data_IF_013844230225
#
_entry.id   IF_013844230225
#
_cell.length_a   1.000
_cell.length_b   1.000
_cell.length_c   1.000
_cell.angle_alpha   90.00
_cell.angle_beta   90.00
_cell.angle_gamma   90.00
#
_symmetry.space_group_name_H-M   'P 1'
#
loop_
_entity.id
_entity.type
_entity.pdbx_description
1 polymer ?
#
# COMPACT_ATOMS: atom_id res chain seq x y z
N UNK A 1 -5.63 8.68 -4.54
CA UNK A 1 -6.95 7.65 -4.84
C UNK A 1 -8.16 7.90 -4.05
N UNK A 2 -9.10 7.85 -4.22
CA UNK A 2 -10.71 8.51 -3.95
C UNK A 2 -11.01 7.49 -2.82
N UNK A 3 -10.73 7.08 -1.44
CA UNK A 3 -11.00 6.13 -0.69
C UNK A 3 -12.89 5.88 -0.40
N UNK A 4 -13.36 6.89 -0.72
CA UNK A 4 -14.59 7.02 -0.33
C UNK A 4 -15.51 6.49 -0.98
N UNK A 5 -15.20 6.13 -2.43
CA UNK A 5 -15.90 4.64 -3.30
C UNK A 5 -15.61 3.20 -2.68
N UNK A 6 -16.02 2.76 -1.69
CA UNK A 6 -16.09 1.53 -1.43
C UNK A 6 -16.68 0.93 -2.35
N UNK A 7 -17.52 1.00 -3.16
CA UNK A 7 -18.30 -0.07 -4.05
C UNK A 7 -17.13 -0.51 -5.26
N UNK A 8 -15.60 -0.11 -5.32
CA UNK A 8 -14.78 0.01 -6.06
C UNK A 8 -14.20 -1.17 -5.65
N UNK A 9 -14.02 -1.27 -4.39
CA UNK A 9 -13.33 -2.01 -3.79
C UNK A 9 -14.27 -3.73 -3.21
N UNK A 10 -13.15 -4.93 -2.63
CA UNK A 10 -13.12 -5.70 -2.34
C UNK A 10 -14.29 -5.92 -0.89
N UNK A 11 -14.85 -6.81 -0.99
CA UNK A 11 -15.93 -6.52 0.75
C UNK A 11 -15.61 -7.98 1.64
N UNK A 12 -15.22 -7.77 2.57
CA UNK A 12 -15.11 -6.57 3.02
C UNK A 12 -14.41 -6.39 2.78
N UNK A 13 -13.61 -4.92 3.26
CA UNK A 13 -12.38 -3.94 2.71
C UNK A 13 -10.74 -4.86 3.12
N UNK A 14 -10.06 -5.35 1.91
CA UNK A 14 -9.60 -6.36 1.68
C UNK A 14 -8.14 -5.23 1.24
N UNK A 15 -6.70 -5.16 2.35
CA UNK A 15 -5.84 -4.90 1.82
C UNK A 15 -4.69 -5.57 0.99
N UNK A 16 -3.61 -4.81 0.41
CA UNK A 16 -2.68 -5.44 0.13
C UNK A 16 -1.62 -4.72 0.93
N UNK A 17 -0.77 -4.81 1.90
CA UNK A 17 0.56 -4.14 2.41
C UNK A 17 2.06 -4.54 1.85
N UNK A 18 3.18 -4.07 1.52
CA UNK A 18 4.35 -4.00 1.05
C UNK A 18 5.43 -3.81 2.06
N UNK A 19 5.64 -4.92 2.46
CA UNK A 19 7.03 -4.79 3.69
C UNK A 19 8.48 -5.08 2.39
N UNK A 20 8.76 -3.81 1.99
CA UNK A 20 9.81 -4.16 1.28
C UNK A 20 11.71 -3.64 1.87
N UNK A 21 12.11 -4.21 2.01
CA UNK A 21 13.70 -4.56 2.53
C UNK A 21 14.93 -4.28 1.39
N UNK A 22 15.78 -3.60 1.76
CA UNK A 22 17.08 -3.12 1.03
C UNK A 22 18.55 -3.70 1.94
N UNK A 23 19.47 -3.81 1.80
CA UNK A 23 20.74 -3.57 2.38
C UNK A 23 21.26 -2.08 2.06
N UNK A 24 21.55 -1.29 2.64
CA UNK A 24 22.46 0.11 2.50
C UNK A 24 23.20 -0.22 3.83
N UNK A 25 24.57 0.35 3.25
CA UNK A 25 26.08 0.17 4.15
C UNK A 25 25.62 -0.88 4.85
N UNK A 26 25.66 -2.17 4.42
CA UNK A 26 25.66 -2.99 6.04
C UNK A 26 24.26 -3.19 6.82
N UNK A 27 23.33 -2.10 6.13
CA UNK A 27 22.39 -2.47 7.37
C UNK A 27 21.15 -2.57 6.29
N UNK A 28 20.32 -3.41 7.57
CA UNK A 28 18.72 -3.66 6.99
C UNK A 28 17.93 -2.62 7.07
N UNK A 29 17.23 -2.09 6.24
CA UNK A 29 15.80 -1.09 5.71
C UNK A 29 14.87 -1.56 5.16
N UNK A 30 14.15 -1.01 5.66
CA UNK A 30 12.57 -1.63 4.92
C UNK A 30 12.50 0.31 4.76
N UNK A 31 11.21 0.18 3.75
CA UNK A 31 10.77 1.67 2.91
C UNK A 31 9.31 1.89 3.94
N UNK A 32 9.27 3.14 4.27
CA UNK A 32 8.30 3.66 4.70
C UNK A 32 7.66 5.02 3.91
N UNK A 33 6.49 4.98 3.99
CA UNK A 33 5.96 6.20 3.12
C UNK A 33 4.96 6.58 4.59
N UNK A 34 5.35 8.58 4.54
CA UNK A 34 4.13 9.40 5.32
C UNK A 34 2.73 9.57 4.79
N UNK A 35 2.12 9.00 5.33
CA UNK A 35 0.31 8.94 4.87
C UNK A 35 0.22 10.46 4.65
N UNK A 36 -0.34 10.64 3.03
CA UNK A 36 -0.89 11.79 2.61
C UNK A 36 -2.66 12.17 3.26
N UNK A 37 -2.78 10.72 3.48
CA UNK A 37 -4.38 11.48 3.50
C UNK A 37 -5.40 10.52 5.30
N UNK A 38 -6.12 11.40 5.33
CA UNK A 38 -7.25 10.75 6.87
C UNK A 38 -7.39 8.87 5.98
N UNK A 39 -7.67 8.07 7.73
CA UNK A 39 -7.67 8.33 8.75
C UNK A 39 -6.01 8.47 8.63
N UNK A 40 -5.18 8.85 9.97
CA UNK A 40 -3.86 8.69 10.19
C UNK A 40 -2.71 9.34 9.52
N UNK A 41 -3.31 10.58 8.73
CA UNK A 41 -2.17 11.27 7.80
C UNK A 41 -0.97 11.81 8.60
N UNK A 42 -0.31 12.40 8.33
CA UNK A 42 1.17 12.33 8.98
C UNK A 42 2.04 11.24 9.69
N UNK A 43 1.26 10.25 9.94
CA UNK A 43 1.66 8.65 10.60
C UNK A 43 2.99 8.10 8.90
N UNK A 44 3.89 7.36 9.51
CA UNK A 44 4.91 6.88 9.15
C UNK A 44 4.18 5.19 8.26
N UNK A 45 3.99 4.90 7.59
CA UNK A 45 3.58 3.14 7.50
C UNK A 45 4.37 2.79 6.31
N UNK A 46 4.24 1.17 5.96
CA UNK A 46 4.52 0.79 5.09
C UNK A 46 3.54 1.00 3.99
N UNK A 47 3.90 1.02 2.70
CA UNK A 47 3.27 0.96 1.38
C UNK A 47 2.06 -0.35 1.59
N UNK A 48 0.89 0.71 1.33
CA UNK A 48 -0.26 -0.44 0.92
C UNK A 48 -1.73 0.38 0.16
N UNK A 49 -2.39 -0.28 -0.01
CA UNK A 49 -3.43 -0.34 -0.86
C UNK A 49 -4.46 -1.32 -0.83
N UNK A 50 -6.22 -0.77 -0.88
CA UNK A 50 -7.03 -1.83 -0.78
C UNK A 50 -7.01 -2.73 -2.69
N UNK A 51 -7.51 -3.90 -2.20
CA UNK A 51 -7.86 -4.80 -3.24
C UNK A 51 -8.81 -4.07 -4.37
N UNK A 52 -9.37 -3.98 -5.58
CA UNK A 52 -10.28 -3.83 -6.37
C UNK A 52 -10.84 -5.16 -6.37
N UNK A 53 -12.29 -4.82 -6.71
CA UNK A 53 -13.13 -5.88 -6.79
C UNK A 53 -12.60 -7.36 -8.41
N UNK A 54 -12.51 -8.63 -7.83
CA UNK A 54 -11.68 -9.38 -9.14
C UNK A 54 -10.22 -9.14 -9.58
N UNK A 55 -10.05 -7.95 -8.76
CA UNK A 55 -8.05 -8.16 -9.01
C UNK A 55 -7.99 -9.57 -7.82
N UNK A 56 -6.69 -10.05 -8.00
CA UNK A 56 -6.21 -10.77 -7.66
C UNK A 56 -4.92 -10.16 -6.45
N UNK A 57 -4.61 -10.98 -5.24
CA UNK A 57 -3.56 -10.72 -4.36
C UNK A 57 -2.23 -9.85 -5.08
N UNK A 58 -1.73 -10.59 -6.23
CA UNK A 58 -0.50 -10.51 -6.52
C UNK A 58 -0.55 -8.99 -7.68
N UNK A 59 -1.78 -9.19 -8.06
CA UNK A 59 -2.34 -7.99 -9.36
C UNK A 59 -2.47 -6.24 -8.34
N UNK A 60 -2.91 -7.04 -6.99
CA UNK A 60 -2.88 -5.20 -6.05
C UNK A 60 -1.80 -5.17 -5.68
N UNK A 61 -0.70 -5.92 -5.22
CA UNK A 61 0.76 -6.06 -4.67
C UNK A 61 1.35 -5.27 -5.59
N UNK A 62 1.39 -6.16 -6.71
CA UNK A 62 2.40 -5.11 -8.53
C UNK A 62 2.10 -3.77 -8.46
N UNK A 63 0.62 -2.98 -8.62
CA UNK A 63 -0.17 -1.79 -8.64
C UNK A 63 0.20 -0.76 -7.66
N UNK A 64 0.47 -1.71 -6.63
CA UNK A 64 0.61 -0.92 -4.93
C UNK A 64 2.05 -0.44 -5.43
N UNK A 65 2.83 -1.47 -5.32
CA UNK A 65 4.00 -1.18 -5.47
C UNK A 65 4.52 -0.02 -6.62
N UNK A 66 4.03 -0.24 -7.89
CA UNK A 66 4.03 1.06 -8.70
C UNK A 66 3.39 2.47 -8.79
N UNK A 67 2.68 2.18 -7.85
CA UNK A 67 1.95 3.79 -7.03
C UNK A 67 2.61 4.41 -6.31
N UNK A 68 3.22 4.02 -5.24
CA UNK A 68 3.89 4.29 -4.20
C UNK A 68 5.51 4.21 -4.10
N UNK A 69 6.48 3.49 -4.52
CA UNK A 69 7.32 3.14 -4.80
C UNK A 69 8.21 3.97 -6.34
N UNK A 70 7.22 4.02 -7.22
CA UNK A 70 7.39 4.49 -8.29
C UNK A 70 7.97 5.86 -8.87
#
# INVERSE_FOLDING_TARGET
MDYTNYALYEQPGVTVDLVIFTVNEGNLHVLLAKRAEVPFAGFWSIPGGFLFKGESLEAAALRVMGEKTG
#
